data_IF_190430890972
#
_entry.id   IF_190430890972
#
_cell.length_a   1.000
_cell.length_b   1.000
_cell.length_c   1.000
_cell.angle_alpha   90.00
_cell.angle_beta   90.00
_cell.angle_gamma   90.00
#
_symmetry.space_group_name_H-M   'P 1'
#
loop_
_entity.id
_entity.type
_entity.pdbx_description
1 polymer ?
#
# COMPACT_ATOMS: atom_id res chain seq x y z
N UNK A 1 -62.10 -55.73 -11.60
CA UNK A 1 -62.43 -55.18 -10.08
C UNK A 1 -61.26 -56.13 -9.12
N UNK A 2 -60.86 -54.72 -8.34
CA UNK A 2 -60.39 -55.29 -6.85
C UNK A 2 -59.50 -56.50 -6.81
N UNK A 3 -58.19 -56.38 -6.52
CA UNK A 3 -57.74 -56.45 -5.50
C UNK A 3 -55.83 -55.63 -5.81
N UNK A 4 -55.49 -55.21 -5.23
CA UNK A 4 -54.14 -54.59 -5.14
C UNK A 4 -53.86 -55.06 -4.19
N UNK A 5 -53.33 -56.14 -3.51
CA UNK A 5 -52.55 -56.19 -2.54
C UNK A 5 -51.44 -54.85 -2.13
N UNK A 6 -51.65 -54.31 -1.52
CA UNK A 6 -50.09 -53.25 -0.87
C UNK A 6 -49.03 -54.08 -0.44
N UNK A 7 -47.81 -54.32 -1.24
CA UNK A 7 -47.39 -54.79 -0.33
C UNK A 7 -46.91 -53.74 0.67
N UNK A 8 -46.42 -54.56 1.99
CA UNK A 8 -46.51 -53.38 3.45
C UNK A 8 -45.09 -53.14 3.31
N UNK A 9 -45.05 -51.82 3.01
CA UNK A 9 -43.47 -50.94 3.48
C UNK A 9 -43.06 -51.21 4.66
N UNK A 10 -41.87 -51.93 4.33
CA UNK A 10 -41.14 -52.34 5.59
C UNK A 10 -40.81 -50.94 6.73
N UNK A 11 -41.33 -50.02 7.22
CA UNK A 11 -41.24 -48.86 7.93
C UNK A 11 -39.68 -49.41 8.35
N UNK A 12 -38.76 -49.38 8.07
CA UNK A 12 -37.25 -49.30 8.45
C UNK A 12 -37.13 -48.62 9.47
N UNK A 13 -37.51 -48.89 11.01
CA UNK A 13 -37.71 -48.40 12.24
C UNK A 13 -35.87 -48.64 12.19
N UNK A 14 -34.94 -47.68 12.07
CA UNK A 14 -33.95 -47.71 12.61
C UNK A 14 -33.78 -47.70 13.67
N UNK A 15 -33.34 -48.78 14.09
CA UNK A 15 -33.20 -48.79 15.93
C UNK A 15 -32.08 -47.99 16.39
N UNK A 16 -32.34 -46.90 16.98
CA UNK A 16 -31.73 -45.56 17.35
C UNK A 16 -30.26 -46.17 18.57
N UNK A 17 -30.78 -47.62 18.50
CA UNK A 17 -29.36 -47.97 19.63
C UNK A 17 -28.63 -48.38 18.96
N UNK A 18 -29.20 -49.15 17.91
CA UNK A 18 -28.46 -49.86 16.78
C UNK A 18 -27.21 -48.85 16.10
N UNK A 19 -27.74 -47.89 15.68
CA UNK A 19 -26.83 -46.56 14.54
C UNK A 19 -26.00 -45.80 15.49
N UNK A 20 -26.54 -45.70 17.07
CA UNK A 20 -25.41 -45.36 18.02
C UNK A 20 -24.37 -46.20 17.84
N UNK A 21 -24.34 -47.12 17.72
CA UNK A 21 -23.06 -48.41 18.06
C UNK A 21 -22.44 -47.92 17.07
N UNK A 22 -23.10 -48.27 15.85
CA UNK A 22 -22.41 -48.59 14.27
C UNK A 22 -21.73 -46.90 14.33
N UNK A 23 -22.20 -45.77 14.75
CA UNK A 23 -21.62 -44.56 14.45
C UNK A 23 -20.61 -44.74 15.45
N UNK A 24 -20.82 -45.10 16.82
CA UNK A 24 -19.80 -44.77 18.01
C UNK A 24 -18.34 -45.24 17.11
N UNK A 25 -18.48 -46.86 16.83
CA UNK A 25 -17.61 -47.75 16.28
C UNK A 25 -17.14 -46.49 15.10
N UNK A 26 -17.43 -46.53 14.14
CA UNK A 26 -17.01 -45.41 12.88
C UNK A 26 -16.04 -44.33 13.26
N UNK A 27 -16.88 -43.53 14.31
CA UNK A 27 -15.90 -42.33 14.81
C UNK A 27 -15.01 -42.41 15.54
N UNK A 28 -14.92 -43.86 16.33
CA UNK A 28 -13.63 -43.80 17.30
C UNK A 28 -12.60 -44.42 16.18
N UNK A 29 -12.92 -44.95 15.22
CA UNK A 29 -11.67 -45.58 13.87
C UNK A 29 -11.29 -43.76 13.16
N UNK A 30 -11.96 -43.05 13.53
CA UNK A 30 -11.50 -41.76 12.79
C UNK A 30 -10.77 -40.74 13.59
N UNK A 31 -9.57 -40.21 12.35
CA UNK A 31 -8.96 -39.17 13.58
C UNK A 31 -9.30 -38.12 13.57
N UNK A 32 -8.43 -37.14 14.92
CA UNK A 32 -9.03 -36.19 15.08
C UNK A 32 -9.78 -35.28 14.48
N UNK A 33 -8.14 -34.79 13.53
CA UNK A 33 -8.64 -33.80 12.11
C UNK A 33 -10.22 -34.00 11.74
N UNK A 34 -10.19 -35.44 11.41
CA UNK A 34 -11.64 -35.93 10.76
C UNK A 34 -12.83 -35.93 11.87
N UNK A 35 -13.12 -36.17 12.64
CA UNK A 35 -13.98 -35.53 13.52
C UNK A 35 -14.22 -34.06 13.67
N UNK A 36 -13.16 -33.42 13.76
CA UNK A 36 -13.19 -31.99 13.91
C UNK A 36 -13.62 -31.58 12.15
N UNK A 37 -13.43 -31.74 11.62
CA UNK A 37 -14.16 -31.62 9.93
C UNK A 37 -15.44 -31.62 10.13
N UNK A 38 -16.32 -33.25 10.01
CA UNK A 38 -17.58 -33.68 10.69
C UNK A 38 -18.02 -32.60 11.58
N UNK A 39 -17.69 -32.19 12.77
CA UNK A 39 -18.23 -31.32 13.69
C UNK A 39 -18.36 -29.79 13.34
N UNK A 40 -17.98 -29.29 12.05
CA UNK A 40 -18.20 -27.98 11.32
C UNK A 40 -19.54 -27.91 10.47
N UNK A 41 -19.74 -29.47 9.77
CA UNK A 41 -20.88 -29.84 9.45
C UNK A 41 -22.04 -30.73 9.94
N UNK A 42 -22.00 -30.10 11.17
CA UNK A 42 -23.22 -30.52 12.13
C UNK A 42 -24.57 -30.64 11.71
N UNK A 43 -24.52 -29.43 11.40
CA UNK A 43 -25.90 -29.53 11.01
C UNK A 43 -26.47 -30.26 9.46
N UNK A 44 -26.02 -30.22 8.88
CA UNK A 44 -26.22 -31.62 8.02
C UNK A 44 -26.10 -33.00 8.14
N UNK A 45 -25.81 -33.49 9.20
CA UNK A 45 -25.35 -35.33 10.35
C UNK A 45 -27.37 -35.21 11.16
N UNK A 46 -27.37 -36.44 10.81
CA UNK A 46 -28.56 -37.09 11.50
C UNK A 46 -28.38 -36.85 13.68
N UNK A 47 -29.84 -36.56 13.85
CA UNK A 47 -29.42 -36.23 15.63
C UNK A 47 -29.00 -37.03 16.05
N UNK A 48 -29.00 -38.27 15.91
CA UNK A 48 -28.27 -39.70 16.43
C UNK A 48 -26.79 -39.71 15.77
N UNK A 49 -26.38 -39.24 14.89
CA UNK A 49 -24.98 -38.70 14.18
C UNK A 49 -24.19 -37.52 15.24
N UNK A 50 -25.00 -36.32 15.51
CA UNK A 50 -24.40 -35.20 15.82
C UNK A 50 -24.32 -35.38 17.65
N UNK A 51 -25.24 -36.57 17.66
CA UNK A 51 -25.28 -36.44 19.40
C UNK A 51 -24.42 -37.46 19.63
N UNK A 52 -23.62 -38.58 18.95
CA UNK A 52 -22.49 -39.34 18.70
C UNK A 52 -21.14 -38.65 18.66
N UNK A 53 -21.00 -37.83 17.94
CA UNK A 53 -20.00 -37.19 17.16
C UNK A 53 -19.62 -36.20 18.24
N UNK A 54 -20.59 -35.49 19.08
CA UNK A 54 -20.51 -34.62 20.12
C UNK A 54 -19.65 -35.16 21.26
N UNK A 55 -20.28 -36.61 22.02
CA UNK A 55 -19.88 -37.21 22.64
C UNK A 55 -18.13 -37.47 21.87
N UNK A 56 -17.97 -38.06 21.38
CA UNK A 56 -16.37 -38.47 20.96
C UNK A 56 -15.80 -37.27 20.84
N UNK A 57 -16.04 -35.93 20.11
CA UNK A 57 -15.21 -35.08 20.19
C UNK A 57 -14.92 -34.49 22.34
N UNK A 58 -16.17 -34.78 23.01
CA UNK A 58 -16.09 -34.02 24.48
C UNK A 58 -15.11 -35.31 25.04
N UNK A 59 -15.01 -36.95 24.76
CA UNK A 59 -13.95 -38.21 25.69
C UNK A 59 -12.70 -37.69 24.75
N UNK A 60 -12.30 -37.37 23.35
CA UNK A 60 -11.33 -37.08 23.08
C UNK A 60 -10.34 -35.51 23.59
N UNK A 61 -11.42 -35.01 24.11
CA UNK A 61 -11.36 -33.41 24.62
C UNK A 61 -10.70 -32.60 23.24
N UNK A 62 -11.51 -33.00 22.01
CA UNK A 62 -11.15 -32.27 21.29
C UNK A 62 -12.03 -30.41 20.95
N UNK A 63 -11.16 -29.95 21.19
CA UNK A 63 -11.70 -28.50 21.22
C UNK A 63 -12.07 -27.71 19.34
N UNK A 64 -12.91 -27.61 19.01
CA UNK A 64 -13.18 -26.94 17.78
C UNK A 64 -12.77 -25.42 18.37
N UNK A 65 -11.55 -25.41 17.78
CA UNK A 65 -11.03 -23.80 17.99
C UNK A 65 -11.78 -23.12 16.89
N UNK A 66 -12.49 -22.26 17.45
CA UNK A 66 -12.60 -20.97 16.39
C UNK A 66 -11.56 -21.12 15.76
N UNK A 67 -11.91 -21.10 14.33
CA UNK A 67 -10.72 -20.43 13.73
C UNK A 67 -9.91 -19.41 14.25
N UNK A 68 -8.65 -19.11 13.88
CA UNK A 68 -7.98 -18.49 15.04
C UNK A 68 -7.96 -17.03 14.37
N UNK A 69 -8.98 -15.98 14.52
CA UNK A 69 -8.82 -15.25 13.01
C UNK A 69 -7.12 -14.46 13.28
N UNK A 70 -6.69 -14.67 12.01
CA UNK A 70 -5.15 -14.14 12.00
C UNK A 70 -4.40 -13.42 12.75
N UNK A 71 -3.60 -14.17 13.38
CA UNK A 71 -2.94 -13.66 14.34
C UNK A 71 -2.41 -12.03 14.11
N UNK A 72 -2.80 -11.47 14.75
CA UNK A 72 -2.86 -9.61 14.58
C UNK A 72 -1.51 -9.09 14.13
N UNK A 73 -0.81 -8.61 13.48
CA UNK A 73 0.21 -8.48 13.16
C UNK A 73 1.18 -7.99 13.89
N UNK A 74 2.25 -9.21 13.50
CA UNK A 74 3.36 -8.74 15.13
C UNK A 74 3.59 -7.53 15.24
N UNK A 75 3.56 -6.70 16.89
CA UNK A 75 4.40 -5.17 16.93
C UNK A 75 5.18 -5.16 16.44
N UNK A 76 5.14 -4.21 15.77
CA UNK A 76 6.48 -3.20 14.87
C UNK A 76 7.35 -3.48 15.72
N UNK A 77 9.04 -4.10 15.57
CA UNK A 77 9.89 -3.86 16.06
C UNK A 77 10.32 -2.63 16.51
N UNK A 78 10.61 -2.60 17.47
CA UNK A 78 11.78 -1.19 18.29
C UNK A 78 12.16 -0.12 17.45
N UNK A 79 11.94 0.86 17.14
CA UNK A 79 12.39 1.68 16.08
C UNK A 79 13.63 1.58 16.14
N UNK A 80 14.99 1.83 17.10
CA UNK A 80 16.37 1.19 17.40
C UNK A 80 16.76 0.14 17.14
N UNK A 81 16.52 -1.00 16.45
CA UNK A 81 16.98 -1.92 16.42
C UNK A 81 17.11 -2.68 14.82
N UNK A 82 18.32 -2.87 14.59
CA UNK A 82 19.10 -3.07 13.31
C UNK A 82 18.28 -3.73 12.51
N UNK A 83 16.95 -4.38 12.85
CA UNK A 83 16.28 -4.98 11.62
C UNK A 83 14.71 -3.65 11.94
N UNK A 84 15.22 -2.56 11.99
CA UNK A 84 14.12 -1.73 11.88
C UNK A 84 14.72 -0.94 10.02
N UNK A 85 16.36 -0.76 10.60
CA UNK A 85 16.97 -0.24 9.47
C UNK A 85 16.80 -0.87 8.16
N UNK A 86 16.58 -2.47 8.23
CA UNK A 86 16.75 -2.81 7.26
C UNK A 86 15.21 -2.93 6.51
N UNK A 87 14.14 -2.45 7.58
CA UNK A 87 12.46 -2.64 6.73
C UNK A 87 12.61 -0.86 6.15
N UNK A 88 13.15 -0.22 6.07
CA UNK A 88 13.41 1.63 6.15
C UNK A 88 13.08 1.15 4.19
N UNK A 89 11.99 2.01 4.18
CA UNK A 89 11.38 2.07 2.32
C UNK A 89 12.46 3.03 1.69
N UNK A 90 13.32 2.70 0.53
CA UNK A 90 14.43 3.69 -0.41
C UNK A 90 13.62 3.95 -1.29
N UNK A 91 13.14 5.14 -1.82
CA UNK A 91 12.66 5.55 -3.17
C UNK A 91 13.81 4.82 -4.43
N UNK A 92 13.26 3.84 -5.26
CA UNK A 92 14.56 4.14 -6.54
C UNK A 92 14.36 4.53 -7.86
N UNK A 93 13.19 5.11 -7.78
CA UNK A 93 12.18 6.00 -9.27
C UNK A 93 11.25 6.51 -8.65
N UNK A 94 10.84 7.39 -9.62
CA UNK A 94 9.28 8.02 -9.94
C UNK A 94 8.91 7.64 -11.14
N UNK A 95 7.61 6.89 -11.37
CA UNK A 95 6.91 6.51 -12.88
C UNK A 95 5.94 7.58 -12.96
N UNK A 96 5.78 7.87 -14.20
CA UNK A 96 4.72 8.78 -15.02
C UNK A 96 3.99 8.63 -15.62
N UNK A 97 4.08 7.17 -15.59
CA UNK A 97 3.02 6.07 -16.98
C UNK A 97 2.40 5.08 -15.83
N UNK A 98 1.26 4.51 -16.68
CA UNK A 98 0.76 2.96 -16.47
C UNK A 98 1.80 2.24 -17.02
N UNK A 99 2.38 2.41 -17.97
CA UNK A 99 3.58 1.94 -18.67
C UNK A 99 4.62 1.34 -18.26
N UNK A 100 5.12 2.59 -17.37
CA UNK A 100 6.49 2.89 -16.66
C UNK A 100 6.52 1.53 -15.62
N UNK A 101 4.97 2.40 -14.97
CA UNK A 101 5.04 1.10 -13.89
C UNK A 101 4.90 -0.30 -13.95
N UNK A 102 4.40 -0.71 -15.17
CA UNK A 102 4.24 -1.99 -15.49
C UNK A 102 5.61 -2.69 -15.93
N UNK A 103 6.68 -1.43 -16.73
CA UNK A 103 8.31 -2.15 -16.77
C UNK A 103 8.75 -2.62 -15.55
N UNK A 104 8.41 -1.22 -14.38
CA UNK A 104 9.28 -1.83 -13.21
C UNK A 104 9.11 -2.41 -12.52
N UNK A 105 7.52 -2.92 -12.17
CA UNK A 105 6.98 -4.24 -12.04
C UNK A 105 7.82 -5.28 -12.57
N UNK A 106 7.47 -5.65 -13.69
CA UNK A 106 8.17 -6.57 -14.20
C UNK A 106 9.80 -6.80 -14.12
N UNK A 107 10.17 -5.49 -14.17
CA UNK A 107 12.29 -5.67 -13.47
C UNK A 107 12.56 -5.88 -11.97
N UNK A 108 11.61 -5.77 -11.18
CA UNK A 108 11.82 -5.67 -9.62
C UNK A 108 10.91 -7.47 -9.39
N UNK A 109 9.79 -7.64 -10.20
CA UNK A 109 9.28 -9.41 -9.88
C UNK A 109 10.07 -10.23 -10.22
N UNK A 110 10.74 -10.11 -11.70
CA UNK A 110 12.31 -11.16 -11.96
C UNK A 110 13.25 -11.38 -11.48
N UNK A 111 13.68 -10.06 -10.41
CA UNK A 111 14.38 -9.79 -9.53
C UNK A 111 14.20 -10.50 -8.20
N UNK A 112 13.21 -10.54 -7.85
CA UNK A 112 12.68 -11.16 -6.42
C UNK A 112 12.19 -10.06 -5.55
N UNK A 113 12.51 -8.95 -5.79
CA UNK A 113 12.67 -7.57 -5.04
C UNK A 113 11.12 -7.49 -4.68
N UNK A 114 10.81 -7.43 -3.23
CA UNK A 114 9.53 -6.60 -2.90
C UNK A 114 9.64 -5.10 -2.92
N UNK A 115 8.58 -4.59 -3.82
CA UNK A 115 8.08 -2.95 -4.03
C UNK A 115 7.01 -2.82 -3.42
N UNK A 116 7.01 -1.52 -3.52
CA UNK A 116 5.91 -0.50 -3.10
C UNK A 116 5.28 0.67 -4.25
N UNK A 117 4.15 1.23 -4.62
CA UNK A 117 4.02 2.16 -5.41
C UNK A 117 2.94 3.27 -4.82
N UNK A 118 4.06 4.36 -4.63
CA UNK A 118 2.68 5.48 -3.94
C UNK A 118 3.13 5.92 -2.83
N UNK A 119 1.80 6.42 -2.24
CA UNK A 119 1.89 6.51 -0.61
C UNK A 119 0.48 5.88 0.27
N UNK A 120 -0.15 4.98 -0.88
CA UNK A 120 -0.97 4.02 -0.47
C UNK A 120 0.20 2.57 -0.61
N UNK A 121 1.23 2.60 -0.68
CA UNK A 121 2.41 1.01 -0.54
C UNK A 121 1.39 0.43 -1.49
N UNK A 122 1.01 0.39 -2.83
CA UNK A 122 0.63 -0.65 -3.63
C UNK A 122 1.75 -1.30 -3.98
N UNK A 123 1.59 -2.52 -3.59
CA UNK A 123 2.61 -4.19 -3.85
C UNK A 123 1.97 -4.41 -5.48
N UNK A 124 1.78 -3.61 -6.29
CA UNK A 124 1.23 -4.00 -7.93
C UNK A 124 0.73 -2.62 -8.20
N UNK A 125 0.84 -2.36 -9.94
CA UNK A 125 0.52 -1.54 -10.60
C UNK A 125 -1.31 -1.87 -10.96
N UNK A 126 -1.75 -3.10 -10.37
CA UNK A 126 -3.36 -2.85 -10.49
C UNK A 126 -3.90 -1.97 -9.05
N UNK A 127 -3.50 -2.40 -7.85
CA UNK A 127 -3.24 -1.36 -6.30
C UNK A 127 -3.50 -0.46 -6.12
N UNK A 128 -2.49 0.73 -7.54
CA UNK A 128 -2.38 2.14 -7.41
C UNK A 128 -3.31 2.81 -7.62
N UNK A 129 -3.92 3.58 -6.57
CA UNK A 129 -5.07 4.60 -6.94
C UNK A 129 -4.58 6.26 -6.99
N UNK A 130 -3.16 6.67 -6.73
CA UNK A 130 -2.38 7.59 -7.11
C UNK A 130 -2.35 8.01 -8.45
N UNK A 131 -2.54 9.34 -8.90
CA UNK A 131 -2.65 9.61 -10.45
C UNK A 131 -1.24 9.84 -11.04
N UNK A 132 -1.28 9.15 -12.22
CA UNK A 132 0.89 8.93 -12.95
C UNK A 132 1.28 10.59 -12.97
N UNK A 133 -0.03 11.71 -13.50
CA UNK A 133 0.52 12.77 -13.96
C UNK A 133 1.03 13.65 -12.59
N UNK A 134 1.14 12.99 -11.49
CA UNK A 134 2.07 13.80 -9.98
C UNK A 134 3.44 13.21 -9.81
N UNK A 135 3.64 12.20 -10.26
CA UNK A 135 4.62 10.94 -10.60
C UNK A 135 3.89 10.21 -9.45
N UNK A 136 4.72 8.59 -9.37
CA UNK A 136 3.84 7.65 -8.45
C UNK A 136 5.54 6.62 -8.08
N UNK A 137 5.77 7.44 -6.59
CA UNK A 137 7.60 6.81 -6.20
C UNK A 137 7.13 5.39 -6.41
N UNK A 138 8.30 4.65 -6.81
CA UNK A 138 8.66 3.28 -6.54
C UNK A 138 9.68 3.01 -5.32
N UNK A 139 9.01 2.34 -4.43
CA UNK A 139 10.23 2.27 -3.23
C UNK A 139 10.21 0.94 -2.69
N UNK A 140 11.58 0.44 -2.48
CA UNK A 140 11.68 -0.83 -1.67
C UNK A 140 12.28 -1.24 -0.10
N UNK A 141 12.05 -1.52 0.18
CA UNK A 141 13.34 -2.57 1.35
C UNK A 141 14.40 -1.63 1.52
N UNK A 142 15.38 -0.94 2.21
CA UNK A 142 16.75 -1.02 1.96
C UNK A 142 17.93 -2.34 2.05
N UNK A 143 17.13 -2.86 2.40
CA UNK A 143 18.04 -4.95 2.31
C UNK A 143 17.68 -4.92 0.87
N UNK A 144 16.76 -4.19 0.16
CA UNK A 144 17.09 -4.57 -1.59
C UNK A 144 17.99 -4.08 -2.61
N UNK A 145 18.50 -3.00 -1.89
CA UNK A 145 19.12 -1.48 -2.60
C UNK A 145 20.47 -2.34 -3.31
N UNK A 146 21.10 -3.07 -3.01
CA UNK A 146 22.12 -3.68 -4.06
C UNK A 146 21.64 -4.17 -5.13
N UNK A 147 20.65 -5.39 -5.23
CA UNK A 147 19.84 -6.24 -6.34
C UNK A 147 18.95 -5.01 -7.29
N UNK A 148 18.70 -3.82 -6.85
CA UNK A 148 17.71 -2.82 -7.68
C UNK A 148 18.27 -2.16 -8.67
N UNK A 149 20.08 -1.65 -8.31
CA UNK A 149 20.74 -1.38 -9.73
C UNK A 149 20.66 -2.52 -11.10
N UNK A 150 21.52 -3.35 -10.76
CA UNK A 150 21.37 -4.58 -11.76
C UNK A 150 20.01 -5.02 -12.22
N UNK A 151 19.03 -4.90 -11.46
CA UNK A 151 17.73 -5.19 -11.63
C UNK A 151 16.90 -4.09 -12.75
N UNK A 152 17.21 -2.90 -12.19
CA UNK A 152 16.96 -1.59 -13.36
C UNK A 152 17.16 -1.43 -14.31
N UNK A 153 18.95 -1.79 -15.27
CA UNK A 153 19.55 -1.42 -15.52
C UNK A 153 18.59 -1.39 -17.40
N UNK A 154 17.68 -1.67 -17.50
CA UNK A 154 17.28 -2.22 -18.41
C UNK A 154 15.48 -1.07 -18.45
N UNK A 155 15.47 -0.58 -17.56
CA UNK A 155 14.67 0.35 -17.17
C UNK A 155 14.74 1.84 -17.92
N UNK A 156 13.95 2.20 -18.95
CA UNK A 156 13.61 3.12 -19.87
C UNK A 156 11.98 4.17 -19.64
N UNK A 157 12.47 4.78 -18.87
CA UNK A 157 10.79 6.10 -18.97
C UNK A 157 10.90 6.90 -19.80
N UNK A 158 9.20 6.00 -20.22
CA UNK A 158 9.12 6.70 -21.64
C UNK A 158 8.24 8.17 -21.52
N UNK A 159 7.96 8.20 -20.27
CA UNK A 159 7.13 9.65 -20.10
C UNK A 159 7.08 10.29 -19.40
N UNK A 160 8.99 10.33 -18.29
CA UNK A 160 9.11 11.18 -17.47
C UNK A 160 9.47 12.92 -17.82
N UNK A 161 8.62 13.44 -17.50
CA UNK A 161 8.70 14.95 -17.89
C UNK A 161 10.14 15.25 -17.97
N UNK A 162 10.66 15.80 -19.07
CA UNK A 162 11.96 16.36 -18.69
C UNK A 162 12.54 16.90 -17.75
N UNK A 163 14.08 17.07 -17.23
CA UNK A 163 13.85 17.37 -15.91
C UNK A 163 13.55 18.71 -16.03
N UNK A 164 12.49 19.00 -15.28
CA UNK A 164 12.40 20.68 -14.16
C UNK A 164 13.86 20.91 -13.83
N UNK A 165 14.62 21.85 -15.11
CA UNK A 165 15.48 22.68 -14.74
C UNK A 165 14.97 23.39 -13.27
N UNK A 166 15.55 22.46 -12.21
CA UNK A 166 15.05 23.61 -11.23
C UNK A 166 16.05 24.66 -11.41
N UNK A 167 15.36 25.81 -11.80
CA UNK A 167 16.30 26.85 -11.83
C UNK A 167 16.99 27.43 -10.38
N UNK A 168 17.70 27.35 -10.68
CA UNK A 168 18.26 27.61 -9.32
C UNK A 168 18.14 28.85 -9.15
N UNK A 169 16.91 29.52 -8.96
CA UNK A 169 16.34 31.07 -8.66
C UNK A 169 17.03 31.30 -7.43
N UNK A 170 17.95 30.95 -6.89
CA UNK A 170 18.15 32.24 -5.79
C UNK A 170 18.35 33.51 -6.35
N UNK A 171 17.19 33.90 -7.09
CA UNK A 171 17.62 35.51 -7.33
C UNK A 171 17.98 36.03 -5.87
N UNK A 172 18.81 36.02 -5.27
CA UNK A 172 19.35 36.65 -3.92
C UNK A 172 19.85 38.13 -4.93
N UNK A 173 18.40 39.01 -4.71
CA UNK A 173 19.05 40.74 -4.96
C UNK A 173 20.12 41.25 -4.30
N UNK A 174 21.06 40.97 -4.87
CA UNK A 174 22.22 41.44 -4.23
C UNK A 174 22.42 43.10 -4.76
N UNK A 175 22.71 44.23 -3.34
CA UNK A 175 23.56 45.31 -3.69
C UNK A 175 24.18 45.91 -4.93
N UNK A 176 24.15 45.98 -5.93
CA UNK A 176 24.84 46.56 -6.91
C UNK A 176 26.59 47.86 -6.34
N UNK A 177 26.46 47.92 -5.63
CA UNK A 177 27.36 48.82 -5.04
C UNK A 177 28.57 47.91 -3.77
N UNK A 178 28.25 47.04 -2.89
CA UNK A 178 28.86 46.38 -2.28
C UNK A 178 28.66 44.77 -2.52
N UNK A 179 27.65 43.80 -3.41
CA UNK A 179 27.42 43.18 -3.55
C UNK A 179 27.04 41.96 -1.83
N UNK A 180 26.59 43.14 -0.77
CA UNK A 180 25.92 41.98 0.10
C UNK A 180 24.35 41.72 -0.73
N UNK A 181 24.09 40.55 0.65
CA UNK A 181 22.56 40.01 0.47
C UNK A 181 22.01 40.92 1.22
N UNK A 182 22.15 41.35 2.14
CA UNK A 182 21.68 42.57 3.02
C UNK A 182 20.83 43.01 2.31
N UNK A 183 19.57 42.82 1.84
CA UNK A 183 18.98 44.12 0.85
C UNK A 183 17.92 44.07 1.65
N UNK A 184 17.09 45.14 1.67
CA UNK A 184 15.95 45.42 2.43
C UNK A 184 14.95 46.48 1.32
N UNK A 185 13.71 45.67 0.92
CA UNK A 185 13.01 46.15 0.22
C UNK A 185 11.64 47.18 1.31
N UNK A 186 11.85 48.52 0.67
CA UNK A 186 11.58 49.73 1.30
C UNK A 186 10.11 49.83 1.15
N UNK A 187 9.78 50.58 -0.23
CA UNK A 187 8.66 50.70 -0.71
C UNK A 187 8.60 49.99 -2.42
N UNK A 188 7.07 50.27 -2.26
CA UNK A 188 6.36 49.70 -3.95
C UNK A 188 6.02 50.75 -4.44
N UNK A 189 6.05 51.76 -5.72
CA UNK A 189 6.12 52.82 -6.09
C UNK A 189 4.89 52.75 -7.08
N UNK A 190 3.77 52.43 -6.90
CA UNK A 190 3.01 52.61 -7.92
C UNK A 190 2.31 53.36 -8.21
N UNK A 191 2.68 54.59 -9.27
CA UNK A 191 1.94 55.63 -9.98
C UNK A 191 0.37 55.33 -10.21
N UNK A 192 -0.68 56.06 -9.84
CA UNK A 192 -1.76 55.99 -10.23
C UNK A 192 -2.22 56.33 -11.52
N UNK A 193 -2.27 55.34 -12.55
CA UNK A 193 -2.33 55.43 -13.53
C UNK A 193 -3.23 55.93 -14.70
N UNK A 194 -3.67 57.52 -15.23
CA UNK A 194 -4.24 58.15 -16.05
C UNK A 194 -3.92 56.59 -17.53
N UNK A 195 -5.43 56.52 -17.69
CA UNK A 195 -5.96 55.26 -18.67
C UNK A 195 -4.52 55.66 -20.23
N UNK A 196 -3.68 54.57 -19.96
CA UNK A 196 -3.20 54.33 -21.57
C UNK A 196 -1.89 53.50 -20.68
N UNK A 197 -1.36 51.96 -21.32
CA UNK A 197 -0.92 50.82 -21.32
C UNK A 197 0.22 51.46 -20.55
N UNK A 198 0.49 50.19 -19.63
CA UNK A 198 2.15 49.44 -19.28
C UNK A 198 2.37 50.69 -17.55
N UNK A 199 1.57 49.37 -16.48
CA UNK A 199 1.92 49.82 -15.44
C UNK A 199 3.53 49.51 -15.20
N UNK A 200 4.09 50.30 -14.87
CA UNK A 200 5.72 50.64 -14.42
C UNK A 200 5.78 50.29 -12.94
N UNK A 201 6.13 49.64 -12.30
CA UNK A 201 6.01 49.42 -10.50
C UNK A 201 7.52 49.14 -10.80
N UNK A 202 7.64 50.60 -9.99
CA UNK A 202 8.93 50.66 -9.55
C UNK A 202 9.19 50.37 -8.08
N UNK A 203 10.47 49.43 -7.80
CA UNK A 203 10.80 48.53 -6.56
C UNK A 203 11.83 49.68 -5.38
N UNK A 204 11.58 50.16 -4.73
CA UNK A 204 12.71 50.74 -3.86
C UNK A 204 13.93 49.88 -3.03
N UNK A 205 14.49 49.68 -3.07
CA UNK A 205 16.10 49.10 -2.15
C UNK A 205 16.84 49.26 -1.68
N UNK A 206 17.09 49.03 -0.14
CA UNK A 206 18.09 49.36 0.38
C UNK A 206 19.13 48.34 0.77
N UNK A 207 20.64 48.88 1.11
CA UNK A 207 21.17 48.07 1.45
C UNK A 207 22.21 48.58 3.26
N UNK A 208 21.27 47.41 3.99
CA UNK A 208 22.19 47.88 5.21
C UNK A 208 23.18 47.72 5.15
N UNK A 209 23.98 46.73 4.54
CA UNK A 209 25.60 46.86 4.57
C UNK A 209 26.25 48.12 4.67
N UNK A 210 25.84 48.68 3.70
CA UNK A 210 26.65 49.97 3.02
C UNK A 210 25.57 50.90 3.06
N UNK A 211 24.55 51.52 3.39
CA UNK A 211 22.86 52.32 2.74
C UNK A 211 22.81 52.84 1.85
N UNK A 212 23.39 51.96 0.92
CA UNK A 212 23.16 52.72 -0.31
C UNK A 212 21.49 51.86 -0.81
N UNK A 213 21.05 52.83 -1.97
CA UNK A 213 19.25 53.08 -2.22
C UNK A 213 19.20 53.09 -4.04
N UNK A 214 18.51 52.00 -4.09
CA UNK A 214 17.95 51.70 -6.02
C UNK A 214 16.79 51.67 -6.21
N UNK A 215 16.72 51.84 -7.34
CA UNK A 215 15.30 51.47 -7.86
C UNK A 215 15.22 50.36 -8.82
N UNK A 216 14.33 49.41 -8.59
CA UNK A 216 14.35 48.51 -10.04
C UNK A 216 13.11 48.67 -10.47
N UNK A 217 12.69 47.79 -11.92
CA UNK A 217 11.82 47.61 -12.92
C UNK A 217 11.07 46.77 -12.36
N UNK A 218 11.76 45.54 -11.88
CA UNK A 218 11.84 43.93 -11.47
C UNK A 218 11.43 42.93 -13.17
N UNK A 219 12.00 43.73 -13.88
CA UNK A 219 12.24 42.71 -14.64
C UNK A 219 13.74 42.22 -14.87
N UNK A 220 13.61 41.01 -15.17
CA UNK A 220 14.74 39.78 -15.19
C UNK A 220 15.19 40.02 -16.73
N UNK A 221 16.05 40.77 -17.07
CA UNK A 221 16.54 40.91 -18.87
C UNK A 221 16.86 39.45 -18.90
N UNK A 222 16.69 38.32 -19.41
CA UNK A 222 17.42 37.54 -20.22
C UNK A 222 18.07 37.66 -21.12
N UNK A 223 19.77 37.79 -20.73
CA UNK A 223 20.37 38.27 -21.98
C UNK A 223 20.75 36.50 -22.65
#
# INVERSE_FOLDING_TARGET
MHSRYIIPTIMEALDPAAEWLRLSERYRQMSDSELLVLARQNSELTEVAQQTLAHEISQRRLRLQPEEPPASPNPEPPPDSSYAEDRELVEICTVWSLSDALQVQTLLDRAGIPFFMGPEKATGVDAVTSTFVNGVSVKIMRVGLPWAGPAMKNYTPANEPGPRLEVDSDPSVRCPKCHSTEVVFERLITEPTTATDNSSSKFEWTCDSCGYQWDDEGIVREE
#
